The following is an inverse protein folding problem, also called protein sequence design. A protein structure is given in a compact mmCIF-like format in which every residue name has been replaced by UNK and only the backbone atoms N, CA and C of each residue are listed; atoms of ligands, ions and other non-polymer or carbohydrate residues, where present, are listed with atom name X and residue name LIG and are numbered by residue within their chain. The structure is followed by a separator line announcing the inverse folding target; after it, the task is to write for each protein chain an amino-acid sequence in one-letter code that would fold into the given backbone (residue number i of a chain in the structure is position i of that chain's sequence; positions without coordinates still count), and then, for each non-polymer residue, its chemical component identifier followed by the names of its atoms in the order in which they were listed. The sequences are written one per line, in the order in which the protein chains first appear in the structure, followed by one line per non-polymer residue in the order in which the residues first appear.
data_IF_099968250301
#
_entry.id   IF_099968250301
#
_cell.length_a   1.000
_cell.length_b   1.000
_cell.length_c   1.000
_cell.angle_alpha   90.00
_cell.angle_beta   90.00
_cell.angle_gamma   90.00
#
_symmetry.space_group_name_H-M   'P 1'
#
loop_
_entity.id
_entity.type
_entity.pdbx_description
1 polymer ?
#
# COMPACT_ATOMS: atom_id res chain seq x y z
N UNK A 1 2.84 -9.11 16.81
CA UNK A 1 3.01 -9.83 15.68
C UNK A 1 2.26 -10.28 14.41
N UNK A 2 2.60 -10.39 13.26
CA UNK A 2 1.79 -10.33 12.34
C UNK A 2 1.70 -11.82 12.01
N UNK A 3 0.63 -12.20 11.76
CA UNK A 3 0.25 -13.54 11.07
C UNK A 3 -0.01 -13.99 9.87
N UNK A 4 0.78 -14.94 9.23
CA UNK A 4 0.59 -15.01 8.06
C UNK A 4 -0.12 -16.68 7.42
N UNK A 5 -0.98 -16.49 6.92
CA UNK A 5 -1.32 -17.44 6.20
C UNK A 5 -0.49 -18.46 4.95
N UNK A 6 -0.48 -19.46 4.90
CA UNK A 6 0.09 -20.13 3.53
C UNK A 6 -0.64 -21.28 3.42
N UNK A 7 -0.92 -20.98 1.84
CA UNK A 7 -1.61 -21.88 1.00
C UNK A 7 -0.72 -22.57 -0.09
N UNK A 8 0.31 -23.83 0.12
CA UNK A 8 0.95 -24.15 -0.23
C UNK A 8 1.18 -25.86 -0.31
N UNK A 9 0.66 -26.41 -1.47
CA UNK A 9 1.06 -27.70 -1.37
C UNK A 9 1.94 -28.20 -1.24
N UNK A 10 3.78 -27.92 -1.51
CA UNK A 10 4.53 -28.42 -1.57
C UNK A 10 5.18 -28.29 -0.58
N UNK A 11 4.91 -29.18 0.85
CA UNK A 11 5.60 -29.17 1.97
C UNK A 11 6.96 -28.78 2.34
N UNK A 12 7.42 -28.89 1.40
CA UNK A 12 9.54 -28.33 1.71
C UNK A 12 9.72 -26.95 1.15
N UNK A 13 8.45 -26.28 0.46
CA UNK A 13 8.24 -25.40 -0.03
C UNK A 13 7.35 -24.22 1.51
N UNK A 14 6.64 -24.63 2.34
CA UNK A 14 5.51 -24.51 2.94
C UNK A 14 6.48 -24.35 4.14
N UNK A 15 7.14 -25.65 4.54
CA UNK A 15 8.12 -25.42 6.02
C UNK A 15 9.32 -24.45 6.07
N UNK A 16 9.83 -24.43 4.73
CA UNK A 16 11.14 -23.41 4.38
C UNK A 16 10.41 -21.65 4.92
N UNK A 17 8.92 -21.33 4.18
CA UNK A 17 8.32 -20.11 4.51
C UNK A 17 8.64 -20.05 5.72
N UNK A 18 7.26 -21.35 6.36
CA UNK A 18 7.77 -20.99 7.93
C UNK A 18 8.47 -20.43 9.03
N UNK A 19 9.35 -21.50 8.50
CA UNK A 19 10.71 -21.34 8.90
C UNK A 19 11.41 -19.91 9.06
N UNK A 20 11.70 -19.17 7.96
CA UNK A 20 11.27 -18.01 6.91
C UNK A 20 11.24 -16.84 8.04
N UNK A 21 9.74 -16.96 8.38
CA UNK A 21 8.63 -15.94 8.94
C UNK A 21 9.56 -15.96 10.17
N UNK A 22 9.33 -17.48 11.01
CA UNK A 22 9.57 -17.44 12.63
C UNK A 22 10.87 -16.31 12.66
N UNK A 23 12.30 -16.44 11.75
CA UNK A 23 13.43 -15.90 12.17
C UNK A 23 13.51 -14.22 12.42
N UNK A 24 12.48 -14.03 11.27
CA UNK A 24 11.89 -12.05 11.17
C UNK A 24 10.67 -11.93 12.01
N UNK A 25 10.63 -12.70 13.20
CA UNK A 25 9.53 -12.52 14.12
C UNK A 25 8.43 -12.46 13.86
N UNK A 26 7.86 -13.11 12.39
CA UNK A 26 6.39 -13.02 11.93
C UNK A 26 5.75 -14.53 12.56
N UNK A 27 4.14 -14.87 12.53
CA UNK A 27 3.66 -16.58 12.79
C UNK A 27 3.28 -16.96 11.55
N UNK A 28 3.57 -18.46 11.21
CA UNK A 28 3.45 -18.63 9.99
C UNK A 28 2.59 -19.32 10.05
N UNK A 29 1.01 -20.14 9.85
CA UNK A 29 0.32 -20.74 9.72
C UNK A 29 0.24 -21.70 8.14
N UNK A 30 0.42 -22.98 8.07
CA UNK A 30 -0.06 -23.62 6.49
C UNK A 30 -1.13 -24.11 7.04
N UNK A 31 -1.93 -23.90 5.89
CA UNK A 31 -3.25 -24.61 5.22
C UNK A 31 -3.33 -26.28 5.83
N UNK A 32 -4.44 -26.85 6.25
CA UNK A 32 -4.58 -28.31 6.76
C UNK A 32 -5.65 -28.68 5.85
N UNK A 33 -6.45 -28.41 5.53
CA UNK A 33 -7.44 -28.60 4.49
C UNK A 33 -7.73 -27.97 3.22
N UNK A 34 -6.91 -28.25 2.07
CA UNK A 34 -7.30 -27.30 1.05
C UNK A 34 -8.74 -27.44 0.59
N UNK A 35 -9.36 -27.84 1.02
CA UNK A 35 -10.82 -27.04 1.14
C UNK A 35 -11.78 -26.58 1.51
N UNK A 36 -11.09 -26.10 2.65
CA UNK A 36 -11.38 -25.03 3.43
C UNK A 36 -10.36 -23.95 3.76
N UNK A 37 -9.81 -23.25 2.82
CA UNK A 37 -8.98 -22.28 2.96
C UNK A 37 -9.81 -21.14 3.40
N UNK A 38 -10.93 -20.91 2.97
CA UNK A 38 -11.46 -19.43 3.21
C UNK A 38 -12.10 -19.74 4.95
N UNK A 39 -12.28 -20.57 5.19
CA UNK A 39 -12.60 -21.04 6.73
C UNK A 39 -11.70 -20.79 7.42
N UNK A 40 -10.41 -21.47 6.95
CA UNK A 40 -9.13 -21.40 7.79
C UNK A 40 -8.80 -20.43 7.85
N UNK A 41 -8.09 -19.32 6.86
CA UNK A 41 -8.52 -17.45 7.04
C UNK A 41 -8.81 -17.09 7.62
N UNK A 42 -10.84 -17.49 7.73
CA UNK A 42 -11.60 -16.49 8.09
C UNK A 42 -11.38 -16.59 10.16
N UNK A 43 -10.90 -17.86 10.60
CA UNK A 43 -11.20 -18.34 12.05
C UNK A 43 -9.12 -17.64 12.29
N UNK A 44 -8.53 -17.89 11.30
CA UNK A 44 -6.92 -17.64 11.76
C UNK A 44 -6.79 -15.92 11.58
N UNK A 45 -7.34 -14.95 11.12
CA UNK A 45 -7.64 -13.92 10.85
C UNK A 45 -6.31 -13.53 10.66
N UNK A 46 -5.31 -13.29 9.04
CA UNK A 46 -4.61 -13.21 8.94
C UNK A 46 -3.89 -11.85 8.52
N UNK A 47 -3.00 -11.34 8.69
CA UNK A 47 -2.38 -10.23 8.24
C UNK A 47 -2.13 -10.08 6.68
N UNK A 48 -1.46 -11.48 6.22
CA UNK A 48 -1.39 -11.82 4.95
C UNK A 48 -1.53 -13.03 4.55
N UNK A 49 -1.88 -13.03 3.25
CA UNK A 49 -1.97 -14.24 2.74
C UNK A 49 -1.00 -14.71 1.56
N UNK A 50 0.16 -15.63 1.61
CA UNK A 50 0.73 -16.16 0.96
C UNK A 50 0.07 -17.81 -0.08
N UNK A 51 -0.01 -17.68 -0.91
CA UNK A 51 -0.94 -18.55 -1.85
C UNK A 51 -0.28 -18.80 -3.12
N UNK A 52 0.15 -20.53 -3.25
CA UNK A 52 0.18 -20.79 -4.63
C UNK A 52 -1.05 -20.70 -5.77
N UNK A 53 -0.58 -20.59 -7.05
CA UNK A 53 -1.60 -20.44 -8.11
C UNK A 53 -2.31 -22.00 -8.28
N UNK A 54 -1.04 -22.89 -8.10
CA UNK A 54 -1.19 -24.19 -8.37
C UNK A 54 -1.60 -25.52 -7.20
N UNK A 55 -3.13 -25.19 -7.09
CA UNK A 55 -3.55 -25.68 -5.35
C UNK A 55 -4.68 -26.94 -5.90
N UNK A 56 -4.42 -27.88 -5.36
CA UNK A 56 -4.92 -29.24 -5.26
C UNK A 56 -6.94 -28.81 -5.17
N UNK A 57 -7.49 -29.42 -5.75
CA UNK A 57 -9.17 -29.56 -5.85
C UNK A 57 -9.20 -28.00 -6.69
N UNK A 58 -9.15 -27.09 -6.10
CA UNK A 58 -9.27 -24.92 -6.61
C UNK A 58 -8.41 -24.84 -6.28
N UNK A 59 -7.63 -23.97 -7.57
CA UNK A 59 -6.89 -23.53 -7.76
C UNK A 59 -6.59 -21.53 -7.40
N UNK A 60 -5.54 -21.42 -6.83
CA UNK A 60 -5.23 -20.10 -6.09
C UNK A 60 -6.12 -19.04 -6.40
N UNK A 61 -6.36 -18.84 -7.55
CA UNK A 61 -6.99 -17.97 -8.41
C UNK A 61 -8.34 -17.59 -7.66
N UNK A 62 -9.01 -18.88 -7.87
CA UNK A 62 -9.96 -19.05 -7.31
C UNK A 62 -10.16 -18.94 -5.97
N UNK A 63 -9.26 -19.35 -4.65
CA UNK A 63 -9.06 -18.74 -3.38
C UNK A 63 -9.07 -17.24 -3.28
N UNK A 64 -8.11 -16.85 -3.95
CA UNK A 64 -8.55 -15.33 -4.13
C UNK A 64 -9.49 -14.78 -4.28
N UNK A 65 -10.39 -14.74 -5.08
CA UNK A 65 -11.58 -14.51 -5.64
C UNK A 65 -12.52 -14.24 -4.54
N UNK A 66 -12.93 -16.00 -3.84
CA UNK A 66 -13.50 -16.22 -2.40
C UNK A 66 -12.93 -14.85 -1.56
N UNK A 67 -12.07 -14.80 -1.12
CA UNK A 67 -11.55 -14.14 0.19
C UNK A 67 -11.81 -13.27 -0.57
N UNK A 68 -11.69 -12.18 -1.66
CA UNK A 68 -12.27 -10.85 -1.65
C UNK A 68 -13.56 -10.33 -2.11
N UNK A 69 -14.53 -11.53 -1.97
CA UNK A 69 -15.65 -11.15 -1.57
C UNK A 69 -15.87 -10.38 -0.22
N UNK A 70 -15.35 -10.96 0.28
CA UNK A 70 -15.37 -10.46 2.36
C UNK A 70 -14.29 -9.87 2.87
N UNK A 71 -12.80 -9.66 2.29
CA UNK A 71 -11.88 -9.56 3.04
C UNK A 71 -10.69 -8.76 1.78
N UNK A 72 -10.27 -7.36 2.48
CA UNK A 72 -9.40 -7.01 1.80
C UNK A 72 -7.87 -7.20 2.36
N UNK A 73 -7.70 -8.45 2.92
CA UNK A 73 -5.92 -8.99 3.28
C UNK A 73 -4.98 -9.15 2.27
N UNK A 74 -4.15 -8.52 2.47
CA UNK A 74 -3.09 -8.83 1.58
C UNK A 74 -2.97 -10.01 0.97
N UNK A 75 -2.58 -10.38 -0.41
CA UNK A 75 -2.21 -11.60 -0.97
C UNK A 75 -1.16 -11.58 -1.85
N UNK A 76 -0.29 -12.29 -1.26
CA UNK A 76 0.33 -12.54 -2.16
C UNK A 76 0.94 -14.11 -3.36
N UNK A 77 0.87 -13.49 -4.46
CA UNK A 77 0.95 -14.94 -5.15
C UNK A 77 2.24 -15.65 -5.10
N UNK A 78 2.44 -16.91 -5.09
CA UNK A 78 3.70 -17.67 -5.45
C UNK A 78 3.28 -18.50 -6.72
N UNK A 79 4.39 -19.00 -7.40
CA UNK A 79 4.42 -19.88 -8.94
C UNK A 79 5.33 -20.56 -9.31
N UNK A 80 5.78 -21.50 -10.21
CA UNK A 80 6.55 -21.94 -11.20
C UNK A 80 6.33 -21.27 -12.59
N UNK A 81 5.25 -20.38 -12.59
CA UNK A 81 4.82 -20.38 -14.06
C UNK A 81 5.55 -18.79 -14.22
N UNK A 82 6.53 -18.81 -14.91
CA UNK A 82 7.40 -17.77 -15.14
C UNK A 82 6.62 -16.89 -16.46
N UNK A 83 5.80 -17.14 -16.97
CA UNK A 83 4.62 -16.42 -18.11
C UNK A 83 4.07 -14.73 -17.97
N UNK A 84 4.55 -13.50 -18.65
CA UNK A 84 3.81 -12.43 -18.02
C UNK A 84 2.47 -12.47 -17.87
N UNK A 85 1.43 -13.56 -18.52
CA UNK A 85 0.28 -13.70 -18.84
C UNK A 85 -0.27 -14.34 -17.29
N UNK A 86 0.31 -14.90 -16.28
CA UNK A 86 0.35 -15.29 -14.91
C UNK A 86 0.21 -13.92 -14.46
N UNK A 87 1.35 -13.36 -14.51
CA UNK A 87 1.09 -11.75 -13.19
C UNK A 87 -0.02 -10.99 -13.82
N UNK A 88 -0.21 -11.04 -15.38
CA UNK A 88 -1.26 -10.05 -15.48
C UNK A 88 -3.14 -10.40 -15.03
N UNK A 89 -2.85 -11.75 -14.98
CA UNK A 89 -3.78 -12.28 -14.10
C UNK A 89 -4.12 -12.42 -12.95
N UNK A 90 -3.07 -12.25 -12.40
CA UNK A 90 -2.67 -12.98 -10.78
C UNK A 90 -3.49 -11.43 -9.86
N UNK A 91 -2.71 -9.96 -11.16
CA UNK A 91 -3.35 -8.77 -10.71
C UNK A 91 -4.46 -8.19 -10.95
N UNK A 92 -5.57 -8.98 -11.99
CA UNK A 92 -6.33 -8.61 -12.14
C UNK A 92 -7.59 -9.58 -11.62
N UNK A 93 -6.92 -10.68 -10.76
CA UNK A 93 -7.64 -11.95 -9.84
C UNK A 93 -7.87 -10.97 -8.24
N UNK A 94 -7.04 -9.72 -8.12
CA UNK A 94 -7.24 -8.78 -6.86
C UNK A 94 -5.74 -9.52 -5.89
N UNK A 95 -5.16 -9.69 -6.91
CA UNK A 95 -3.32 -9.92 -5.88
C UNK A 95 -2.55 -8.52 -5.92
N UNK A 96 -2.25 -8.69 -4.41
CA UNK A 96 -1.36 -7.54 -4.09
C UNK A 96 -0.08 -7.52 -4.83
N UNK A 97 0.11 -8.59 -4.55
CA UNK A 97 2.12 -9.04 -5.27
C UNK A 97 2.66 -10.20 -5.92
N UNK A 98 3.23 -10.89 -6.57
CA UNK A 98 3.55 -12.27 -7.00
C UNK A 98 5.18 -12.45 -6.80
N UNK A 99 5.51 -13.54 -6.73
CA UNK A 99 6.58 -14.08 -6.69
C UNK A 99 6.94 -15.51 -7.33
N UNK A 100 8.09 -15.51 -8.46
CA UNK A 100 8.16 -16.66 -9.06
C UNK A 100 8.83 -17.86 -8.56
N UNK A 101 8.56 -18.43 -8.64
CA UNK A 101 9.48 -20.07 -8.02
C UNK A 101 10.58 -20.36 -8.87
N UNK A 102 11.51 -20.58 -8.77
CA UNK A 102 12.30 -20.85 -7.29
C UNK A 102 12.59 -18.75 -6.84
N UNK A 103 12.70 -19.25 -5.56
CA UNK A 103 12.29 -17.72 -5.19
C UNK A 103 13.55 -17.60 -3.97
N UNK A 104 14.07 -16.09 -3.74
CA UNK A 104 15.28 -16.22 -2.73
C UNK A 104 13.90 -15.93 -1.25
N UNK A 105 14.34 -16.35 -0.34
CA UNK A 105 13.99 -15.81 1.28
C UNK A 105 13.94 -14.42 1.34
N UNK A 106 14.86 -13.68 1.42
CA UNK A 106 15.06 -12.32 1.30
C UNK A 106 14.29 -11.56 0.19
N UNK A 107 13.96 -12.16 -0.92
CA UNK A 107 12.86 -11.65 -1.47
C UNK A 107 11.41 -11.29 -0.95
N UNK A 108 11.17 -12.96 -0.95
CA UNK A 108 10.12 -12.77 -0.05
C UNK A 108 9.54 -12.05 0.88
N UNK A 109 10.55 -12.04 1.95
CA UNK A 109 10.50 -11.25 3.41
C UNK A 109 10.55 -9.66 3.15
N UNK A 110 11.31 -9.57 2.15
CA UNK A 110 11.31 -8.05 1.60
C UNK A 110 9.65 -7.37 1.29
N UNK A 111 9.20 -8.59 0.23
CA UNK A 111 7.90 -8.18 -0.49
C UNK A 111 6.61 -8.41 1.25
N UNK A 112 6.59 -9.66 1.54
CA UNK A 112 5.76 -9.37 2.71
C UNK A 112 5.92 -8.08 3.70
N UNK A 113 7.13 -7.32 4.00
CA UNK A 113 7.22 -6.28 5.02
C UNK A 113 6.89 -5.11 4.06
N UNK A 114 6.95 -5.00 2.88
CA UNK A 114 6.56 -4.09 1.97
C UNK A 114 5.33 -4.02 2.06
N UNK A 115 4.21 -5.07 1.94
CA UNK A 115 3.02 -4.84 1.84
C UNK A 115 2.12 -5.10 3.37
N UNK A 116 2.68 -5.37 4.41
CA UNK A 116 2.13 -5.32 5.68
C UNK A 116 2.26 -4.05 6.40
N UNK A 117 3.74 -2.80 5.93
CA UNK A 117 3.96 -1.66 6.18
C UNK A 117 2.79 -0.90 5.28
N UNK A 118 3.06 -0.87 4.54
CA UNK A 118 1.30 -0.26 3.41
C UNK A 118 0.32 -0.66 3.70
N UNK A 119 0.10 -1.96 4.24
CA UNK A 119 -1.20 -1.90 4.67
C UNK A 119 -1.63 -1.68 6.23
N UNK A 120 -0.57 -1.74 7.12
CA UNK A 120 -0.96 -1.57 8.33
C UNK A 120 0.02 -0.86 9.09
N UNK A 121 1.41 -0.66 8.75
CA UNK A 121 2.39 -0.01 9.56
C UNK A 121 1.53 1.68 8.90
N UNK A 122 1.42 2.41 8.20
CA UNK A 122 0.68 3.21 7.50
C UNK A 122 -0.83 3.84 8.27
N UNK A 123 -0.97 2.64 8.56
CA UNK A 123 -2.35 2.77 9.53
C UNK A 123 -2.14 2.66 11.24
N UNK A 124 -1.02 2.94 11.45
CA UNK A 124 -1.07 2.50 13.33
C UNK A 124 0.14 3.95 13.21
N UNK A 125 0.68 4.46 12.02
CA UNK A 125 1.29 5.91 12.33
C UNK A 125 0.30 6.90 12.01
N UNK A 126 -0.69 7.30 13.24
CA UNK A 126 -0.88 8.44 12.84
C UNK A 126 -1.92 8.07 11.27
N UNK A 127 -3.45 7.80 11.44
CA UNK A 127 -4.37 8.36 10.18
C UNK A 127 -4.73 9.20 10.04
N UNK A 128 -3.39 10.63 10.62
CA UNK A 128 -3.77 11.46 10.58
C UNK A 128 -2.79 12.43 10.64
N UNK A 129 -2.16 13.35 9.73
CA UNK A 129 -0.81 14.20 9.79
C UNK A 129 -1.89 15.56 10.11
N UNK A 130 -0.69 16.18 11.29
CA UNK A 130 -1.55 17.55 11.58
C UNK A 130 -0.36 18.43 11.07
N UNK A 131 -0.91 19.82 10.55
CA UNK A 131 -0.44 21.16 10.32
C UNK A 131 -0.74 22.07 10.60
N UNK A 132 -0.05 23.12 10.64
CA UNK A 132 -0.67 24.30 10.58
C UNK A 132 -2.23 24.24 11.24
N UNK A 133 -2.56 23.58 12.28
CA UNK A 133 -3.67 23.35 12.92
C UNK A 133 -4.75 22.78 12.23
N UNK A 134 -4.56 22.20 10.81
CA UNK A 134 -4.91 21.00 10.05
C UNK A 134 -4.94 19.76 10.32
N UNK A 135 -5.69 18.80 9.99
CA UNK A 135 -5.79 17.71 10.30
C UNK A 135 -5.93 16.50 8.80
N UNK A 136 -4.96 16.05 7.91
CA UNK A 136 -5.03 15.46 7.01
C UNK A 136 -5.40 13.99 7.42
N UNK A 137 -6.66 13.51 7.38
CA UNK A 137 -6.93 11.88 7.32
C UNK A 137 -6.26 10.87 6.37
N UNK A 138 -5.12 10.38 6.62
CA UNK A 138 -4.47 9.45 5.54
C UNK A 138 -6.02 8.00 4.96
N UNK A 139 -6.85 7.82 5.74
CA UNK A 139 -7.71 6.95 5.64
C UNK A 139 -8.80 6.99 4.57
N UNK A 140 -9.14 8.23 4.61
CA UNK A 140 -10.33 8.89 3.68
C UNK A 140 -9.84 10.27 2.76
N UNK A 141 -8.97 10.52 2.85
CA UNK A 141 -8.03 11.45 1.90
C UNK A 141 -8.81 12.94 1.83
N UNK A 142 -9.18 12.86 3.26
CA UNK A 142 -9.96 14.34 3.52
C UNK A 142 -9.04 15.38 4.94
N UNK A 143 -9.24 16.47 4.45
CA UNK A 143 -8.18 17.71 5.50
C UNK A 143 -9.70 18.33 5.84
N UNK A 144 -9.02 18.09 7.77
CA UNK A 144 -10.23 19.29 8.15
C UNK A 144 -9.18 20.58 8.71
N UNK A 145 -9.92 21.34 8.95
CA UNK A 145 -9.50 22.65 9.66
C UNK A 145 -10.38 23.34 10.18
N UNK A 146 -10.40 23.84 11.62
CA UNK A 146 -11.54 24.51 12.19
C UNK A 146 -12.79 24.29 11.90
N UNK A 147 -12.83 23.16 12.42
CA UNK A 147 -14.24 22.01 11.92
C UNK A 147 -15.31 21.79 10.90
N UNK A 148 -14.24 22.36 9.75
CA UNK A 148 -15.03 22.46 8.37
C UNK A 148 -13.64 21.31 7.64
N UNK A 149 -14.55 20.01 7.36
CA UNK A 149 -13.83 19.41 6.22
C UNK A 149 -13.97 19.03 4.74
N UNK A 150 -12.87 18.78 3.76
CA UNK A 150 -12.83 18.92 2.22
C UNK A 150 -12.69 17.50 2.50
N UNK A 151 -12.71 17.03 0.97
CA UNK A 151 -12.52 15.92 0.15
C UNK A 151 -11.33 16.67 -0.47
N UNK A 152 -10.57 16.13 -1.17
CA UNK A 152 -9.57 16.57 -2.17
C UNK A 152 -9.31 15.48 -3.15
N UNK A 153 -9.05 16.52 -4.09
CA UNK A 153 -8.98 15.69 -5.13
C UNK A 153 -7.17 14.81 -5.52
N UNK A 154 -7.69 13.52 -5.70
CA UNK A 154 -6.67 12.47 -5.80
C UNK A 154 -4.72 13.07 -5.66
N UNK A 155 -5.02 14.11 -6.91
CA UNK A 155 -3.63 14.56 -7.03
C UNK A 155 -2.84 15.59 -5.87
N UNK A 156 -4.00 16.36 -5.61
CA UNK A 156 -4.05 17.56 -4.27
C UNK A 156 -3.85 16.48 -3.25
N UNK A 157 -4.07 15.58 -2.95
CA UNK A 157 -3.94 14.76 -1.16
C UNK A 157 -2.74 14.40 -1.73
N UNK A 158 -2.07 14.12 -3.01
CA UNK A 158 -1.14 13.11 -3.02
C UNK A 158 0.17 13.84 -2.62
N UNK A 159 0.14 15.51 -3.40
CA UNK A 159 0.98 16.91 -3.34
C UNK A 159 1.15 16.82 -1.83
N UNK A 160 -0.19 17.34 -1.28
CA UNK A 160 -0.19 17.97 0.14
C UNK A 160 0.31 16.68 1.19
N UNK A 161 -0.25 15.38 1.01
CA UNK A 161 0.58 13.82 1.98
C UNK A 161 1.92 14.25 1.83
N UNK A 162 2.87 13.99 0.39
CA UNK A 162 4.27 14.45 0.89
C UNK A 162 4.57 15.25 1.26
N UNK A 163 4.03 16.34 0.93
CA UNK A 163 4.60 18.00 1.48
C UNK A 163 4.22 17.61 3.07
N UNK A 164 3.08 17.28 3.89
CA UNK A 164 2.79 16.86 5.11
C UNK A 164 3.92 16.44 5.65
N UNK A 165 4.02 14.94 5.09
CA UNK A 165 5.11 14.24 5.94
C UNK A 165 6.76 14.76 5.74
N UNK A 166 7.04 15.97 4.78
CA UNK A 166 7.76 16.35 4.94
C UNK A 166 7.93 18.19 5.07
N UNK A 167 7.39 18.58 6.46
CA UNK A 167 6.81 19.74 6.95
C UNK A 167 8.23 20.20 7.43
N UNK A 168 8.14 21.61 7.07
CA UNK A 168 9.26 22.48 7.29
C UNK A 168 10.45 21.98 6.38
N UNK A 169 10.46 20.98 5.37
CA UNK A 169 11.47 20.53 3.88
C UNK A 169 10.96 20.93 3.06
N UNK A 170 12.19 21.28 2.52
CA UNK A 170 11.73 21.60 0.56
C UNK A 170 11.49 20.03 -0.25
N UNK A 171 10.50 19.83 -0.39
CA UNK A 171 10.59 18.45 -1.52
C UNK A 171 11.06 18.81 -3.00
N UNK A 172 11.41 18.37 -3.99
CA UNK A 172 11.83 18.47 -4.83
C UNK A 172 10.90 18.57 -6.03
N UNK A 173 10.94 18.91 -7.38
CA UNK A 173 9.81 18.76 -7.77
C UNK A 173 9.78 17.46 -8.72
N UNK A 174 11.19 16.58 -8.53
CA UNK A 174 11.25 15.40 -9.25
C UNK A 174 10.36 14.58 -8.26
N UNK A 175 10.28 14.67 -6.59
CA UNK A 175 9.75 13.52 -5.64
C UNK A 175 8.52 13.89 -5.86
N UNK A 176 7.86 14.97 -5.79
CA UNK A 176 6.77 15.05 -6.11
C UNK A 176 5.70 14.85 -7.30
N UNK A 177 6.34 14.51 -8.72
CA UNK A 177 5.77 14.08 -9.74
C UNK A 177 5.99 12.70 -9.40
N UNK A 178 6.91 11.97 -9.04
CA UNK A 178 6.80 10.43 -8.29
C UNK A 178 6.24 10.22 -7.83
N UNK A 179 5.28 10.73 -6.85
CA UNK A 179 4.40 10.69 -5.94
C UNK A 179 2.90 10.72 -6.97
N UNK A 180 2.78 11.36 -7.71
CA UNK A 180 1.95 11.39 -8.80
C UNK A 180 2.07 10.38 -9.54
N UNK A 181 3.25 9.93 -10.36
CA UNK A 181 3.20 8.83 -11.19
C UNK A 181 2.77 7.70 -10.96
N UNK A 182 2.44 7.35 -9.45
CA UNK A 182 2.06 5.65 -8.87
C UNK A 182 0.68 5.49 -9.45
N UNK A 183 0.05 6.59 -10.40
CA UNK A 183 -1.38 6.57 -10.86
C UNK A 183 -1.19 6.97 -12.48
N UNK A 184 -1.14 7.58 -13.52
CA UNK A 184 -0.47 8.54 -14.08
C UNK A 184 0.13 8.13 -15.23
N UNK A 185 0.39 7.37 -15.78
CA UNK A 185 1.67 7.16 -16.96
C UNK A 185 2.84 8.35 -17.37
N UNK A 186 2.19 9.47 -17.32
CA UNK A 186 2.64 10.70 -17.63
C UNK A 186 2.67 12.25 -16.97
N UNK A 187 3.36 12.49 -15.85
CA UNK A 187 3.35 13.71 -15.12
C UNK A 187 4.42 14.54 -15.51
N UNK A 188 4.13 16.07 -16.46
CA UNK A 188 5.37 16.73 -16.47
C UNK A 188 5.49 17.70 -15.55
N UNK A 189 5.86 18.64 -15.76
CA UNK A 189 6.35 20.19 -14.52
C UNK A 189 5.26 20.88 -15.38
N UNK A 190 4.65 20.71 -15.96
CA UNK A 190 3.30 21.98 -15.92
C UNK A 190 2.50 21.18 -15.31
N UNK A 191 1.82 19.73 -15.35
CA UNK A 191 1.38 18.85 -14.09
C UNK A 191 1.28 19.56 -13.06
N UNK A 192 2.31 19.19 -12.50
CA UNK A 192 2.54 19.35 -11.19
C UNK A 192 2.50 20.79 -11.03
N UNK A 193 2.45 21.42 -11.44
CA UNK A 193 2.46 23.01 -11.63
C UNK A 193 0.96 23.72 -11.58
N UNK A 194 0.07 23.28 -12.04
CA UNK A 194 -1.38 22.99 -11.65
C UNK A 194 -2.04 22.58 -11.03
N UNK A 195 -1.32 21.47 -10.74
CA UNK A 195 -1.79 21.10 -9.24
C UNK A 195 -1.35 21.46 -7.99
N UNK A 196 -0.02 21.90 -7.84
CA UNK A 196 0.21 22.59 -6.39
C UNK A 196 -0.77 23.94 -6.91
N UNK A 197 -1.12 24.44 -7.55
CA UNK A 197 -2.17 26.04 -7.89
C UNK A 197 -3.32 25.74 -7.43
N UNK A 198 -3.76 24.28 -8.01
CA UNK A 198 -5.12 24.42 -7.82
C UNK A 198 -5.22 24.27 -5.77
N UNK A 199 -4.25 22.60 -5.41
CA UNK A 199 -4.40 22.48 -4.06
C UNK A 199 -4.44 24.09 -3.28
N UNK A 200 -3.24 24.76 -3.52
CA UNK A 200 -3.42 26.48 -2.72
C UNK A 200 -4.73 27.32 -2.70
N UNK A 201 -5.59 26.70 -4.06
CA UNK A 201 -6.78 27.39 -4.03
C UNK A 201 -7.94 26.75 -2.93
N UNK A 202 -7.41 25.27 -2.80
CA UNK A 202 -8.63 24.43 -2.15
C UNK A 202 -8.11 24.75 -0.70
N UNK A 203 -6.92 24.99 -0.31
CA UNK A 203 -6.53 25.46 1.30
C UNK A 203 -6.99 26.62 1.38
N UNK A 204 -6.79 27.62 0.64
CA UNK A 204 -6.90 29.10 0.67
C UNK A 204 -9.06 29.12 0.91
N UNK A 205 -9.54 28.46 0.34
CA UNK A 205 -10.86 28.46 0.68
C UNK A 205 -10.90 28.19 1.82
N UNK A 206 -10.47 27.19 3.01
CA UNK A 206 -10.91 26.59 4.34
C UNK A 206 -10.05 27.79 4.86
N UNK A 207 -9.20 28.47 4.31
CA UNK A 207 -8.67 29.46 5.23
C UNK A 207 -7.14 29.41 5.38
N UNK A 208 -6.59 28.37 5.56
CA UNK A 208 -5.11 27.94 5.14
C UNK A 208 -4.47 28.59 4.08
N UNK A 209 -3.81 29.65 4.59
CA UNK A 209 -3.39 30.61 3.74
C UNK A 209 -1.77 30.39 3.60
N UNK A 210 -1.13 30.52 2.17
CA UNK A 210 0.48 30.90 1.96
C UNK A 210 0.95 29.41 2.99
N UNK A 211 0.53 28.60 3.09
CA UNK A 211 1.24 27.53 3.52
C UNK A 211 1.72 26.48 2.72
N UNK A 212 1.97 26.88 1.50
CA UNK A 212 2.83 25.83 0.54
C UNK A 212 3.81 27.43 -0.60
N UNK A 213 4.60 26.83 0.12
CA UNK A 213 5.59 28.38 -0.66
C UNK A 213 5.99 27.56 -1.96
N UNK A 214 6.68 28.09 -2.88
CA UNK A 214 8.12 27.73 -4.11
C UNK A 214 9.33 28.17 -3.40
N UNK A 215 9.82 27.15 -3.40
CA UNK A 215 11.68 27.22 -3.64
C UNK A 215 11.69 27.17 -5.11
N UNK A 216 12.47 28.90 -5.78
CA UNK A 216 12.65 28.40 -7.06
C UNK A 216 13.65 27.82 -7.71
N UNK A 217 13.66 26.75 -8.45
CA UNK A 217 14.96 26.02 -9.08
C UNK A 217 14.47 24.63 -8.14
N UNK A 218 13.98 24.64 -7.32
CA UNK A 218 14.48 23.41 -6.60
C UNK A 218 12.67 22.76 -6.24
N UNK A 219 11.92 23.23 -5.94
CA UNK A 219 10.90 22.79 -5.15
C UNK A 219 9.36 23.82 -4.35
N UNK A 220 9.33 22.80 -3.52
CA UNK A 220 7.72 23.26 -2.92
C UNK A 220 8.04 22.89 -0.97
N UNK A 221 7.98 23.97 -0.21
CA UNK A 221 7.70 23.23 0.87
C UNK A 221 6.36 23.73 1.80
N UNK A 222 5.95 22.68 2.35
CA UNK A 222 4.83 23.12 3.36
C UNK A 222 5.50 24.27 4.93
N UNK A 223 5.20 25.11 5.45
CA UNK A 223 6.21 25.82 6.06
C UNK A 223 4.32 25.05 7.31
N UNK A 224 5.19 24.52 8.37
CA UNK A 224 4.30 24.97 9.60
C UNK A 224 4.84 25.79 10.32
N UNK A 225 4.47 26.93 10.54
CA UNK A 225 4.66 28.09 11.56
C UNK A 225 3.70 27.53 13.00
N UNK A 226 4.35 26.95 13.52
CA UNK A 226 3.89 27.50 15.48
C UNK A 226 3.38 28.50 15.55
#
# INVERSE_FOLDING_TARGET
MYKIYIVEDDKGIADGITSCLGNWGMEGRVVSDFRKVLEEAAEYEPHLIIMDITLPFMGGYHWCQEIRKNSSVPIIFISSATDNMNLVMAINMGADDFIAKPFDQSVLIAKITALLRRTYDFARNDSTIEFAGAVLNTNNDKLSYNGTEIDLARNEYRILLTLAQNKNKVVSREKLMEALWETDCYVDENTLTVNVGRLRKTLEAIGLKDLIKTKFGVGYILEDEC
#
